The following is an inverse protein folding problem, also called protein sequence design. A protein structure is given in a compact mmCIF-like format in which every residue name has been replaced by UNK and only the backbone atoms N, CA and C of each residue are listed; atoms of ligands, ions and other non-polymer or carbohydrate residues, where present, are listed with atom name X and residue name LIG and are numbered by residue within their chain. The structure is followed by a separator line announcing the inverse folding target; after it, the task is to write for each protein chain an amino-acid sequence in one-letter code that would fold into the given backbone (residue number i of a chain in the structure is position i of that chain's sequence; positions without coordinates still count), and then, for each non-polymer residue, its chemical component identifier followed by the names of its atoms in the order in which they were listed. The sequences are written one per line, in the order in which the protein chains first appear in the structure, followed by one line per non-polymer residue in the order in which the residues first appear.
data_IF_746862025354
#
_entry.id   IF_746862025354
#
_cell.length_a   1.000
_cell.length_b   1.000
_cell.length_c   1.000
_cell.angle_alpha   90.00
_cell.angle_beta   90.00
_cell.angle_gamma   90.00
#
_symmetry.space_group_name_H-M   'P 1'
#
loop_
_entity.id
_entity.type
_entity.pdbx_description
1 polymer ?
#
# COMPACT_ATOMS: atom_id res chain seq x y z
N UNK A 1 4.17 4.27 -16.32
CA UNK A 1 3.20 5.00 -15.69
C UNK A 1 3.38 4.46 -13.93
N UNK A 2 2.63 5.48 -12.57
CA UNK A 2 1.75 5.27 -11.68
C UNK A 2 0.43 5.77 -11.89
N UNK A 3 -0.62 5.29 -11.48
CA UNK A 3 -1.59 5.56 -11.07
C UNK A 3 -1.98 6.45 -9.83
N UNK A 4 -2.14 7.74 -9.48
CA UNK A 4 -2.30 8.11 -8.63
C UNK A 4 -3.59 8.20 -7.75
N UNK A 5 -3.87 8.16 -6.82
CA UNK A 5 -4.33 7.85 -5.44
C UNK A 5 -4.58 9.05 -4.71
N UNK A 6 -5.31 10.24 -4.57
CA UNK A 6 -5.74 10.97 -3.55
C UNK A 6 -6.34 10.53 -2.76
N UNK A 7 -5.83 11.58 -1.45
CA UNK A 7 -6.49 11.95 -0.24
C UNK A 7 -6.73 13.35 0.39
N UNK A 8 -7.88 13.53 0.46
CA UNK A 8 -8.15 15.36 0.68
C UNK A 8 -7.45 16.15 0.00
N UNK A 9 -7.07 15.70 -1.80
CA UNK A 9 -6.76 16.48 -2.67
C UNK A 9 -5.18 16.11 -2.72
N UNK A 10 -4.50 15.90 -1.87
CA UNK A 10 -3.07 15.60 -1.62
C UNK A 10 -2.65 14.12 -2.29
N UNK A 11 -1.41 13.81 -2.72
CA UNK A 11 -0.79 12.00 -3.43
C UNK A 11 -0.81 11.70 -2.21
N UNK A 12 -1.58 9.86 -2.01
CA UNK A 12 -2.00 9.11 -1.02
C UNK A 12 -0.66 8.39 -1.04
N UNK A 13 -0.44 8.56 0.59
CA UNK A 13 0.77 7.78 0.65
C UNK A 13 1.41 6.69 -0.01
N UNK A 14 0.42 5.49 -0.80
CA UNK A 14 0.77 4.65 -1.45
C UNK A 14 1.43 4.83 -2.91
N UNK A 15 0.54 6.04 -3.54
CA UNK A 15 1.09 6.62 -4.54
C UNK A 15 2.79 6.99 -4.42
N UNK A 16 2.59 7.78 -3.45
CA UNK A 16 4.27 8.40 -3.22
C UNK A 16 5.27 7.03 -3.24
N UNK A 17 4.99 5.93 -2.35
CA UNK A 17 5.62 5.07 -2.43
C UNK A 17 5.87 4.52 -3.79
N UNK A 18 5.23 4.44 -4.71
CA UNK A 18 5.13 4.00 -6.09
C UNK A 18 6.18 5.09 -6.92
N UNK A 19 5.94 6.23 -6.89
CA UNK A 19 6.71 6.85 -7.15
C UNK A 19 7.94 7.08 -7.30
N UNK A 20 8.19 6.94 -6.17
CA UNK A 20 9.94 6.56 -5.74
C UNK A 20 10.26 5.36 -6.61
N UNK A 21 9.28 4.29 -6.60
CA UNK A 21 9.69 3.38 -7.14
C UNK A 21 9.35 2.92 -8.25
N UNK A 22 8.88 3.94 -9.22
CA UNK A 22 9.03 3.91 -10.28
C UNK A 22 10.01 4.75 -11.50
N UNK A 23 10.49 6.04 -10.54
CA UNK A 23 11.52 6.54 -10.76
C UNK A 23 12.84 5.67 -10.77
N UNK A 24 12.87 4.82 -9.71
CA UNK A 24 13.97 3.83 -9.48
C UNK A 24 14.02 3.16 -10.85
N UNK A 25 12.86 2.27 -11.72
CA UNK A 25 12.61 1.87 -12.94
C UNK A 25 13.05 2.70 -13.94
N UNK A 26 12.42 3.45 -14.14
CA UNK A 26 12.51 4.31 -14.91
C UNK A 26 13.70 4.62 -15.49
N UNK A 27 14.44 5.22 -13.95
CA UNK A 27 15.99 5.33 -14.18
C UNK A 27 17.03 4.39 -14.90
N UNK A 28 16.83 3.52 -14.34
CA UNK A 28 17.47 2.05 -14.94
C UNK A 28 17.29 1.95 -16.36
N UNK A 29 16.46 2.20 -16.48
CA UNK A 29 16.52 2.15 -18.17
C UNK A 29 16.05 3.56 -19.60
N UNK A 30 16.41 4.88 -18.19
CA UNK A 30 16.51 6.47 -19.13
C UNK A 30 15.05 6.37 -19.51
N UNK A 31 14.09 5.77 -19.14
CA UNK A 31 12.41 5.96 -19.71
C UNK A 31 12.59 7.35 -18.63
N UNK A 32 10.77 8.10 -18.77
CA UNK A 32 9.83 9.14 -18.33
C UNK A 32 9.41 7.84 -17.40
N UNK A 33 9.05 8.71 -15.91
CA UNK A 33 8.17 8.64 -15.02
C UNK A 33 7.10 9.57 -15.29
N UNK A 34 5.58 8.53 -15.29
CA UNK A 34 4.35 9.59 -15.98
C UNK A 34 3.63 9.26 -14.43
N UNK A 35 3.20 10.60 -14.03
CA UNK A 35 2.23 10.29 -12.76
C UNK A 35 0.85 10.24 -14.13
N UNK A 36 -0.67 9.30 -13.54
CA UNK A 36 -1.66 9.28 -14.25
C UNK A 36 -2.90 9.88 -12.87
N UNK A 37 -3.50 10.86 -13.47
CA UNK A 37 -4.16 11.83 -12.12
C UNK A 37 -5.24 11.48 -13.18
N UNK A 38 -6.88 10.92 -12.63
CA UNK A 38 -8.10 10.61 -13.26
C UNK A 38 -9.05 11.77 -12.42
N UNK A 39 -8.43 12.46 -11.70
CA UNK A 39 -10.01 12.90 -10.88
C UNK A 39 -9.59 14.12 -11.12
N UNK A 40 -8.86 15.25 -11.98
CA UNK A 40 -8.23 16.03 -12.71
C UNK A 40 -8.03 17.03 -11.30
N UNK A 41 -7.33 16.85 -10.35
CA UNK A 41 -6.55 17.42 -9.85
C UNK A 41 -5.31 17.84 -10.13
N UNK A 42 -5.23 19.41 -10.72
CA UNK A 42 -3.66 19.78 -10.88
C UNK A 42 -3.26 19.82 -9.79
N UNK A 43 -3.40 19.65 -8.34
CA UNK A 43 -2.46 20.12 -7.09
C UNK A 43 -1.73 18.96 -7.10
N UNK A 44 -2.26 17.65 -7.06
CA UNK A 44 -2.32 16.38 -6.83
C UNK A 44 -0.82 15.67 -8.07
N UNK A 45 -1.23 16.60 -9.02
CA UNK A 45 -0.24 16.28 -10.37
C UNK A 45 1.14 17.04 -10.06
N UNK A 46 0.93 18.35 -10.04
CA UNK A 46 2.35 18.89 -9.42
C UNK A 46 3.08 18.50 -8.36
N UNK A 47 2.65 17.59 -7.42
CA UNK A 47 2.81 16.87 -6.07
C UNK A 47 3.58 15.65 -6.54
N UNK A 48 2.44 15.00 -7.33
CA UNK A 48 3.27 13.66 -8.04
C UNK A 48 4.48 14.00 -8.76
N UNK A 49 4.41 15.25 -9.64
CA UNK A 49 6.11 15.75 -9.81
C UNK A 49 7.02 16.03 -9.00
N UNK A 50 6.81 16.47 -8.01
CA UNK A 50 7.75 16.57 -6.69
C UNK A 50 8.02 15.25 -6.40
N UNK A 51 7.30 14.39 -6.25
CA UNK A 51 7.39 13.28 -5.63
C UNK A 51 8.38 12.32 -6.97
N UNK A 52 8.86 12.91 -7.64
CA UNK A 52 9.48 12.54 -9.09
C UNK A 52 9.35 11.73 -10.28
N UNK A 53 7.82 12.40 -10.90
CA UNK A 53 7.64 12.31 -12.36
C UNK A 53 8.12 13.40 -13.28
N UNK A 54 7.94 12.89 -14.09
CA UNK A 54 8.32 13.68 -14.82
C UNK A 54 7.85 14.52 -15.60
N UNK A 55 6.85 14.05 -16.16
CA UNK A 55 5.16 14.38 -16.14
C UNK A 55 4.05 14.04 -15.80
N UNK A 56 2.77 14.39 -15.56
CA UNK A 56 1.64 14.21 -14.89
C UNK A 56 0.73 14.01 -16.21
N UNK A 57 -0.36 13.37 -16.50
CA UNK A 57 -1.56 12.58 -17.40
C UNK A 57 -2.86 13.18 -16.20
N UNK A 58 -3.62 14.48 -16.55
CA UNK A 58 -4.52 15.09 -15.99
C UNK A 58 -5.25 14.94 -16.74
N UNK A 59 -6.63 14.38 -16.06
CA UNK A 59 -7.83 13.91 -16.94
C UNK A 59 -9.14 14.63 -16.17
N UNK A 60 -9.45 16.16 -17.01
CA UNK A 60 -10.13 16.81 -16.21
C UNK A 60 -11.89 16.47 -17.14
N UNK A 61 -12.51 15.53 -16.04
CA UNK A 61 -13.61 14.95 -16.10
C UNK A 61 -14.74 14.88 -14.83
N UNK A 62 -15.68 15.55 -15.18
CA UNK A 62 -16.81 15.81 -13.88
C UNK A 62 -17.39 14.35 -13.11
N UNK A 63 -17.27 13.33 -14.34
CA UNK A 63 -17.72 12.28 -14.10
C UNK A 63 -16.89 11.16 -13.14
N UNK A 64 -15.13 11.62 -13.45
CA UNK A 64 -14.11 10.70 -13.02
C UNK A 64 -14.25 11.62 -11.27
N UNK A 65 -14.67 12.29 -10.86
CA UNK A 65 -14.11 12.71 -9.78
C UNK A 65 -14.50 12.25 -8.69
N UNK A 66 -15.30 11.17 -8.39
CA UNK A 66 -15.50 9.74 -7.25
C UNK A 66 -15.46 8.84 -8.60
N UNK A 67 -14.51 7.82 -7.19
CA UNK A 67 -13.89 6.50 -8.17
C UNK A 67 -15.06 5.36 -8.49
N UNK A 68 -14.91 5.63 -9.63
CA UNK A 68 -16.71 5.03 -10.77
C UNK A 68 -15.30 3.41 -10.91
N UNK A 69 -15.80 2.30 -11.09
CA UNK A 69 -14.33 1.33 -11.91
C UNK A 69 -14.73 1.26 -13.34
N UNK A 70 -15.77 1.13 -13.61
CA UNK A 70 -16.65 1.05 -14.84
C UNK A 70 -15.81 2.28 -15.61
N UNK A 71 -16.37 3.38 -15.41
CA UNK A 71 -15.89 4.75 -15.78
C UNK A 71 -13.68 4.97 -15.91
N UNK A 72 -13.31 4.89 -14.64
CA UNK A 72 -12.05 4.90 -14.62
C UNK A 72 -11.72 3.53 -15.62
N UNK A 73 -11.88 2.46 -16.00
CA UNK A 73 -11.27 1.11 -16.64
C UNK A 73 -11.63 1.85 -18.01
N UNK A 74 -12.44 2.53 -18.54
CA UNK A 74 -12.72 3.00 -19.78
C UNK A 74 -11.89 4.10 -19.83
N UNK A 75 -11.26 5.06 -19.38
CA UNK A 75 -10.42 6.09 -19.09
C UNK A 75 -9.09 5.84 -19.16
N UNK A 76 -8.65 4.62 -18.32
CA UNK A 76 -7.08 4.36 -18.67
C UNK A 76 -6.76 3.47 -19.78
N UNK A 77 -8.23 2.81 -20.05
CA UNK A 77 -7.80 1.94 -21.22
C UNK A 77 -7.45 2.82 -22.28
N UNK A 78 -8.55 3.76 -22.94
CA UNK A 78 -8.12 4.77 -23.72
C UNK A 78 -6.77 5.60 -23.64
N UNK A 79 -6.10 5.80 -22.35
CA UNK A 79 -4.86 6.27 -22.77
C UNK A 79 -4.00 5.64 -22.40
N UNK A 80 -4.24 4.36 -22.48
CA UNK A 80 -2.85 2.98 -22.55
C UNK A 80 -3.16 2.85 -23.89
N UNK A 81 -4.23 2.73 -24.93
CA UNK A 81 -3.94 2.59 -26.07
C UNK A 81 -3.62 3.44 -26.74
N UNK A 82 -3.45 5.04 -25.78
CA UNK A 82 -3.16 6.47 -27.06
C UNK A 82 -1.79 6.45 -26.90
N UNK A 83 -0.92 6.12 -25.87
CA UNK A 83 0.04 6.29 -25.18
C UNK A 83 1.32 4.95 -25.32
N UNK A 84 0.61 3.85 -25.23
CA UNK A 84 1.30 2.58 -25.51
C UNK A 84 2.31 2.22 -23.95
N UNK A 85 1.91 2.85 -22.28
CA UNK A 85 2.90 2.56 -21.31
C UNK A 85 3.51 0.87 -21.61
N UNK A 86 4.65 1.06 -21.68
CA UNK A 86 5.66 -0.16 -20.87
C UNK A 86 4.85 -0.82 -19.63
N UNK A 87 4.89 0.29 -18.65
CA UNK A 87 4.87 -0.72 -16.92
C UNK A 87 3.57 0.68 -16.77
N UNK A 88 2.39 0.13 -16.15
CA UNK A 88 1.70 0.36 -15.23
C UNK A 88 1.48 0.08 -13.74
N UNK A 89 1.68 0.81 -12.55
CA UNK A 89 1.76 0.53 -11.75
C UNK A 89 0.81 1.00 -10.81
N UNK A 90 -0.11 0.66 -9.98
CA UNK A 90 -1.21 0.90 -9.34
C UNK A 90 -1.03 0.61 -8.05
N UNK A 91 -1.47 0.76 -6.91
CA UNK A 91 -1.57 1.07 -5.68
C UNK A 91 -2.76 -0.24 -5.39
N UNK A 92 -2.22 -1.31 -4.56
CA UNK A 92 -2.89 -2.16 -3.72
C UNK A 92 -3.55 -1.89 -2.73
N UNK A 93 -4.56 -0.37 -3.17
CA UNK A 93 -5.83 -0.19 -2.24
C UNK A 93 -7.13 -1.15 -2.68
N UNK A 94 -8.21 -0.71 -1.98
CA UNK A 94 -9.47 -1.07 -2.50
C UNK A 94 -10.01 -0.75 -4.04
N UNK A 95 -9.53 0.72 -4.05
CA UNK A 95 -9.90 0.68 -5.15
C UNK A 95 -8.87 0.72 -6.37
N UNK A 96 -7.73 0.40 -6.16
CA UNK A 96 -6.75 -0.15 -6.86
C UNK A 96 -6.71 -1.56 -7.54
N UNK A 97 -6.92 -2.35 -6.40
CA UNK A 97 -7.22 -3.57 -6.94
C UNK A 97 -8.32 -3.86 -7.82
N UNK A 98 -9.91 -3.24 -7.63
CA UNK A 98 -10.71 -3.45 -8.48
C UNK A 98 -10.31 -2.86 -9.80
N UNK A 99 -9.91 -1.63 -9.89
CA UNK A 99 -9.52 -1.22 -11.15
C UNK A 99 -8.63 -1.74 -12.02
N UNK A 100 -7.16 -2.64 -11.45
CA UNK A 100 -6.65 -3.15 -11.82
C UNK A 100 -6.91 -4.63 -12.47
N UNK A 101 -7.60 -5.20 -11.74
CA UNK A 101 -8.41 -6.09 -12.23
C UNK A 101 -9.59 -6.16 -13.02
N UNK A 102 -10.21 -5.28 -13.37
CA UNK A 102 -11.24 -4.53 -14.45
C UNK A 102 -9.82 -4.61 -15.33
N UNK A 103 -9.15 -3.28 -15.17
CA UNK A 103 -8.15 -3.23 -16.78
C UNK A 103 -7.45 -4.41 -16.91
N UNK A 104 -7.52 -5.35 -16.37
CA UNK A 104 -6.61 -6.46 -16.65
C UNK A 104 -7.58 -7.43 -17.56
N UNK A 105 -9.24 -7.68 -17.13
CA UNK A 105 -10.32 -8.12 -18.01
C UNK A 105 -10.68 -7.28 -19.49
N UNK A 106 -10.96 -6.17 -19.29
CA UNK A 106 -11.65 -5.35 -20.27
C UNK A 106 -9.93 -4.84 -21.57
N UNK A 107 -9.12 -4.74 -21.02
CA UNK A 107 -7.76 -4.49 -22.35
C UNK A 107 -6.84 -5.98 -22.73
N UNK A 108 -7.43 -7.11 -22.08
CA UNK A 108 -6.36 -8.91 -21.89
C UNK A 108 -5.34 -8.52 -21.32
N UNK A 109 -5.05 -7.88 -20.44
CA UNK A 109 -3.37 -7.55 -19.63
C UNK A 109 -3.42 -8.50 -18.94
N UNK A 110 -1.90 -9.20 -18.58
CA UNK A 110 -1.99 -10.16 -17.72
C UNK A 110 -1.50 -8.99 -16.01
N UNK A 111 -2.03 -9.25 -15.04
CA UNK A 111 -2.14 -8.67 -14.05
C UNK A 111 -0.95 -9.47 -12.78
N UNK A 112 -0.07 -9.04 -12.26
CA UNK A 112 0.46 -9.42 -11.32
C UNK A 112 -0.19 -8.25 -9.81
N UNK A 113 -0.97 -9.44 -8.96
CA UNK A 113 -1.39 -8.64 -7.76
C UNK A 113 -0.53 -8.72 -6.77
N UNK A 114 -0.77 -7.72 -5.68
CA UNK A 114 -0.23 -7.41 -4.97
C UNK A 114 1.64 -7.96 -4.88
N UNK A 115 2.10 -7.54 -5.36
CA UNK A 115 3.44 -7.00 -5.01
C UNK A 115 3.80 -6.70 -4.18
N UNK A 116 5.06 -7.18 -3.88
CA UNK A 116 6.14 -6.73 -2.50
C UNK A 116 7.60 -6.24 -3.54
N UNK A 117 7.61 -6.99 -4.22
CA UNK A 117 8.85 -6.12 -5.17
C UNK A 117 8.56 -6.13 -6.66
N UNK A 118 9.13 -5.23 -7.31
CA UNK A 118 9.81 -5.38 -8.76
C UNK A 118 10.73 -4.76 -9.30
N UNK A 119 11.63 -5.35 -10.20
CA UNK A 119 13.26 -5.19 -10.69
C UNK A 119 13.22 -5.72 -12.03
N UNK A 120 13.97 -4.91 -12.75
CA UNK A 120 14.21 -5.57 -14.30
C UNK A 120 15.52 -6.63 -13.64
N UNK A 121 15.56 -7.71 -13.96
CA UNK A 121 16.32 -8.97 -14.46
C UNK A 121 17.10 -8.94 -15.54
N UNK A 122 18.67 -8.61 -15.96
CA UNK A 122 18.74 -8.84 -17.02
C UNK A 122 18.38 -7.41 -18.24
N UNK A 123 19.35 -7.21 -18.96
CA UNK A 123 18.77 -6.18 -20.29
C UNK A 123 17.55 -5.73 -20.68
N UNK A 124 16.71 -6.99 -21.06
CA UNK A 124 15.24 -7.16 -20.75
C UNK A 124 14.84 -5.73 -20.50
N UNK A 125 13.36 -5.25 -21.43
CA UNK A 125 12.75 -4.52 -20.47
C UNK A 125 11.48 -5.06 -19.82
N UNK A 126 11.51 -6.31 -19.66
CA UNK A 126 10.57 -7.30 -18.86
C UNK A 126 10.84 -7.16 -17.41
N UNK A 127 9.91 -6.58 -16.50
CA UNK A 127 9.68 -6.41 -15.10
C UNK A 127 9.92 -7.95 -14.15
N UNK A 128 10.41 -8.60 -13.75
CA UNK A 128 10.29 -9.11 -12.96
C UNK A 128 9.43 -8.88 -11.60
N UNK A 129 7.98 -9.43 -11.24
CA UNK A 129 7.44 -9.09 -10.40
C UNK A 129 7.78 -10.31 -9.22
N UNK A 130 7.69 -9.72 -7.75
CA UNK A 130 7.59 -10.64 -6.69
C UNK A 130 6.46 -10.40 -5.82
N UNK A 131 5.92 -11.67 -5.58
CA UNK A 131 4.22 -11.50 -4.63
C UNK A 131 4.29 -12.43 -3.70
N UNK A 132 4.28 -12.87 -2.70
CA UNK A 132 3.97 -13.59 -1.86
C UNK A 132 2.91 -15.00 -1.96
N UNK A 133 2.90 -16.44 -2.26
CA UNK A 133 2.01 -16.88 -2.41
C UNK A 133 1.90 -18.04 -0.95
N UNK A 134 0.71 -18.93 -1.28
CA UNK A 134 0.45 -19.86 0.09
C UNK A 134 0.57 -19.40 1.44
N UNK A 135 0.00 -18.38 1.61
CA UNK A 135 -0.48 -17.54 2.73
C UNK A 135 1.07 -17.06 3.22
N UNK A 136 2.23 -16.51 2.11
CA UNK A 136 3.55 -16.20 2.32
C UNK A 136 4.24 -17.24 2.79
N UNK A 137 4.65 -18.37 2.15
CA UNK A 137 5.40 -19.20 2.56
C UNK A 137 6.60 -19.37 1.62
N UNK A 138 6.22 -19.17 0.69
CA UNK A 138 6.57 -18.89 -1.28
C UNK A 138 6.74 -17.20 -0.81
N UNK A 139 7.64 -17.23 -2.27
CA UNK A 139 7.67 -15.78 -2.90
C UNK A 139 7.89 -16.21 -4.22
N UNK A 140 6.74 -16.27 -5.21
CA UNK A 140 6.91 -16.17 -6.54
C UNK A 140 7.57 -15.14 -7.26
N UNK A 141 8.15 -15.44 -8.54
CA UNK A 141 8.88 -14.20 -9.46
C UNK A 141 7.89 -14.77 -10.89
N UNK A 142 6.74 -13.87 -10.98
CA UNK A 142 5.97 -13.47 -12.52
C UNK A 142 6.52 -13.27 -13.37
N UNK A 143 6.83 -12.85 -14.23
CA UNK A 143 6.68 -12.21 -15.89
C UNK A 143 5.18 -12.06 -16.61
N UNK A 144 5.20 -11.02 -17.39
CA UNK A 144 4.03 -10.56 -17.95
C UNK A 144 4.71 -10.26 -19.41
N UNK A 145 3.96 -10.80 -20.29
CA UNK A 145 4.09 -10.91 -22.01
C UNK A 145 3.05 -9.77 -22.51
N UNK A 146 2.21 -9.61 -21.76
CA UNK A 146 1.56 -7.80 -22.46
C UNK A 146 1.81 -6.64 -21.95
N UNK A 147 1.55 -5.39 -22.87
CA UNK A 147 1.88 -4.62 -22.33
C UNK A 147 0.70 -3.37 -22.10
N UNK A 148 0.17 -2.49 -21.12
CA UNK A 148 1.59 -2.47 -20.22
C UNK A 148 1.58 -3.68 -19.37
N UNK A 149 3.03 -4.23 -18.85
CA UNK A 149 3.21 -4.74 -17.87
C UNK A 149 2.54 -4.45 -16.29
N UNK A 150 1.33 -4.96 -15.80
CA UNK A 150 0.49 -4.48 -14.96
C UNK A 150 0.61 -5.35 -13.67
N UNK A 151 0.73 -4.27 -12.26
CA UNK A 151 0.53 -4.38 -11.32
C UNK A 151 -0.01 -4.07 -10.33
N UNK A 152 -0.63 -4.54 -9.21
CA UNK A 152 -1.01 -3.68 -8.23
C UNK A 152 0.22 -3.83 -6.92
N UNK A 153 0.29 -3.16 -6.23
CA UNK A 153 1.54 -3.22 -5.21
C UNK A 153 1.02 -3.18 -3.96
N UNK A 154 1.90 -3.97 -3.22
CA UNK A 154 0.84 -4.03 -1.28
C UNK A 154 1.61 -2.29 -0.85
N UNK A 155 0.70 -1.75 -0.31
CA UNK A 155 1.46 -0.18 0.55
C UNK A 155 2.52 -0.59 1.66
N UNK A 156 3.18 0.37 1.67
CA UNK A 156 4.50 0.50 3.12
C UNK A 156 5.88 -0.71 2.51
N UNK A 157 5.63 -1.31 1.29
CA UNK A 157 6.40 -1.86 0.87
C UNK A 157 7.60 -1.46 0.10
N UNK A 158 7.51 -0.24 -0.34
CA UNK A 158 8.63 0.81 -0.80
C UNK A 158 8.46 2.21 0.09
N UNK A 159 9.85 2.94 -0.22
CA UNK A 159 9.85 3.78 0.38
C UNK A 159 9.70 5.24 -0.83
N UNK A 160 8.79 5.84 -0.39
CA UNK A 160 8.54 7.08 -1.16
C UNK A 160 9.73 8.03 -1.15
N UNK A 161 9.59 8.88 -2.26
CA UNK A 161 11.01 9.71 -2.28
C UNK A 161 10.63 11.26 -1.57
N UNK A 162 11.12 12.24 -0.90
CA UNK A 162 10.94 12.95 -0.42
C UNK A 162 10.32 14.30 -1.25
N UNK A 163 9.69 14.88 -0.74
CA UNK A 163 8.72 15.85 -1.60
C UNK A 163 9.96 17.17 -2.34
N UNK A 164 10.02 17.26 -3.64
CA UNK A 164 10.98 18.37 -4.11
C UNK A 164 10.18 19.29 -4.84
N UNK A 165 9.67 20.81 -3.91
CA UNK A 165 8.62 21.57 -4.17
C UNK A 165 9.66 22.06 -5.55
N UNK A 166 10.81 22.25 -5.81
CA UNK A 166 11.34 22.81 -6.79
C UNK A 166 11.19 22.19 -8.05
N UNK A 167 11.50 20.82 -8.02
CA UNK A 167 11.04 19.80 -9.37
C UNK A 167 10.00 20.03 -10.37
N UNK A 168 9.88 20.61 -11.65
CA UNK A 168 9.31 21.23 -12.27
C UNK A 168 9.22 19.58 -13.81
N UNK A 169 7.78 19.77 -14.04
CA UNK A 169 7.72 18.83 -15.40
C UNK A 169 6.49 19.07 -15.84
N UNK A 170 5.99 19.01 -16.69
CA UNK A 170 4.85 18.81 -18.01
C UNK A 170 3.98 18.37 -16.97
N UNK A 171 2.68 19.28 -16.82
CA UNK A 171 1.31 18.72 -16.75
C UNK A 171 0.48 18.61 -18.15
N UNK A 172 0.24 17.64 -18.73
CA UNK A 172 -0.45 17.37 -19.72
C UNK A 172 -2.33 16.90 -19.97
N UNK A 173 -2.74 17.90 -20.13
CA UNK A 173 -4.49 17.56 -20.01
C UNK A 173 -4.98 16.97 -20.80
N UNK A 174 -5.83 15.57 -20.72
CA UNK A 174 -6.66 14.76 -21.59
C UNK A 174 -7.79 14.66 -21.60
N UNK A 175 -8.51 14.75 -22.23
CA UNK A 175 -10.16 14.63 -22.94
C UNK A 175 -9.62 12.56 -23.16
N UNK A 176 -11.22 12.72 -22.26
CA UNK A 176 -10.97 10.84 -23.03
C UNK A 176 -12.39 10.88 -23.26
N UNK A 177 -12.94 9.75 -23.44
CA UNK A 177 -14.59 9.47 -24.21
C UNK A 177 -14.59 8.56 -23.44
N UNK A 178 -16.15 8.91 -22.49
CA UNK A 178 -16.08 7.77 -21.76
C UNK A 178 -17.44 7.17 -22.46
N UNK A 179 -17.50 7.27 -23.54
CA UNK A 179 -18.39 6.60 -24.53
C UNK A 179 -20.05 6.41 -23.98
N UNK A 180 -20.48 7.83 -23.78
CA UNK A 180 -21.70 7.41 -22.98
C UNK A 180 -22.04 7.19 -22.06
N UNK A 181 -21.17 6.22 -21.60
CA UNK A 181 -20.92 5.98 -19.89
C UNK A 181 -21.21 7.15 -18.74
N UNK A 182 -22.05 6.78 -17.60
CA UNK A 182 -22.19 7.43 -16.37
C UNK A 182 -22.34 6.58 -15.52
N UNK A 183 -21.55 6.88 -14.04
CA UNK A 183 -21.26 6.45 -12.77
C UNK A 183 -22.36 5.98 -12.48
N UNK A 184 -22.28 4.46 -12.02
CA UNK A 184 -23.30 3.63 -11.79
C UNK A 184 -23.89 3.54 -10.16
N UNK A 185 -22.88 4.59 -9.59
CA UNK A 185 -22.80 5.00 -8.32
C UNK A 185 -22.77 6.23 -7.59
N UNK A 186 -23.17 7.24 -7.38
CA UNK A 186 -23.11 8.22 -6.51
C UNK A 186 -22.89 8.40 -5.03
N UNK A 187 -21.61 9.15 -4.62
CA UNK A 187 -21.43 9.55 -3.18
C UNK A 187 -22.52 10.43 -2.48
N UNK A 188 -23.36 10.02 -1.69
CA UNK A 188 -24.65 10.64 -1.01
C UNK A 188 -23.93 11.56 -0.05
N UNK A 189 -22.54 10.91 0.78
CA UNK A 189 -22.27 11.91 1.61
C UNK A 189 -20.59 11.26 2.16
N UNK A 190 -19.96 11.43 2.65
CA UNK A 190 -18.69 11.35 2.88
C UNK A 190 -18.54 11.69 4.65
N UNK A 191 -18.53 10.86 5.63
CA UNK A 191 -18.29 11.48 6.91
C UNK A 191 -16.75 10.98 7.39
N UNK A 192 -16.16 11.82 7.60
CA UNK A 192 -14.56 11.49 8.08
C UNK A 192 -14.86 10.96 9.51
N UNK A 193 -14.21 10.26 10.11
CA UNK A 193 -13.89 9.92 11.66
C UNK A 193 -13.59 10.91 12.02
N UNK A 194 -14.50 11.02 13.47
CA UNK A 194 -13.71 11.87 14.42
C UNK A 194 -12.04 12.23 14.97
N UNK A 195 -11.51 13.11 14.83
CA UNK A 195 -10.33 13.53 14.97
C UNK A 195 -9.55 12.74 15.87
N UNK A 196 -10.50 12.77 17.47
CA UNK A 196 -10.39 11.92 18.76
C UNK A 196 -10.12 10.58 18.18
N UNK A 197 -11.00 9.68 17.18
CA UNK A 197 -10.60 8.32 16.57
C UNK A 197 -9.42 8.00 15.63
N UNK A 198 -8.98 9.28 15.26
CA UNK A 198 -7.80 8.96 14.59
C UNK A 198 -6.30 9.12 14.95
N UNK A 199 -6.66 9.65 16.52
CA UNK A 199 -5.32 9.46 17.10
C UNK A 199 -4.48 8.20 17.55
N UNK A 200 -3.12 8.11 16.85
CA UNK A 200 -2.39 7.00 16.83
C UNK A 200 -2.43 5.67 16.85
N UNK A 201 -3.64 5.82 15.42
CA UNK A 201 -3.35 4.24 14.78
C UNK A 201 -2.54 3.39 15.12
N UNK A 202 -2.30 2.04 14.88
CA UNK A 202 -1.66 1.20 14.31
C UNK A 202 -0.52 1.48 13.18
N UNK A 203 -1.18 2.20 12.03
CA UNK A 203 -1.18 2.15 10.90
C UNK A 203 -0.21 3.64 10.72
N UNK A 204 -0.47 4.52 11.18
CA UNK A 204 0.27 5.72 11.01
C UNK A 204 1.58 6.01 12.36
N UNK A 205 1.46 5.37 13.53
CA UNK A 205 2.37 5.02 14.63
C UNK A 205 3.97 4.73 14.01
N UNK A 206 4.72 5.60 14.93
CA UNK A 206 6.28 5.02 14.89
C UNK A 206 6.20 4.10 15.37
N UNK A 207 5.93 4.20 16.86
CA UNK A 207 5.84 2.97 17.97
C UNK A 207 4.46 2.09 17.99
N UNK A 208 4.65 0.86 17.46
CA UNK A 208 3.43 0.10 17.83
C UNK A 208 4.24 -1.25 18.88
N UNK A 209 3.31 -1.46 19.85
CA UNK A 209 2.94 -2.48 21.07
C UNK A 209 2.57 -3.60 20.28
N UNK A 210 2.56 -4.73 20.33
CA UNK A 210 1.65 -5.75 20.03
C UNK A 210 1.70 -6.57 21.15
N UNK A 211 0.20 -7.20 21.15
CA UNK A 211 0.00 -7.98 22.32
C UNK A 211 -0.59 -9.20 21.77
N UNK A 212 0.19 -10.60 21.88
CA UNK A 212 -0.26 -11.37 21.37
C UNK A 212 -0.90 -12.32 22.62
N UNK A 213 -1.68 -14.09 22.37
CA UNK A 213 -2.21 -14.53 22.77
C UNK A 213 -1.18 -15.24 24.63
N UNK A 214 -0.09 -14.77 24.19
CA UNK A 214 1.09 -15.13 25.61
C UNK A 214 0.85 -13.79 26.52
N UNK A 215 0.17 -12.97 26.57
CA UNK A 215 -0.20 -12.25 27.68
C UNK A 215 -0.90 -12.55 28.76
N UNK A 216 -1.61 -14.02 28.32
CA UNK A 216 -2.24 -14.70 29.36
C UNK A 216 -4.01 -14.61 28.85
N UNK A 217 -4.27 -13.91 30.25
CA UNK A 217 -5.16 -12.86 30.43
C UNK A 217 -5.88 -11.42 29.98
N UNK A 218 -7.34 -11.46 30.72
CA UNK A 218 -7.44 -9.82 30.53
C UNK A 218 -6.27 -8.59 31.38
N UNK A 219 -5.96 -9.34 32.38
CA UNK A 219 -5.57 -8.55 33.12
C UNK A 219 -4.03 -8.27 32.68
N UNK A 220 -3.60 -9.30 31.92
CA UNK A 220 -2.37 -9.12 31.03
C UNK A 220 -2.59 -8.41 30.26
N UNK A 221 -3.34 -8.38 29.39
CA UNK A 221 -3.95 -7.41 28.13
C UNK A 221 -3.92 -6.17 28.33
N UNK A 222 -4.40 -5.71 29.62
CA UNK A 222 -4.55 -4.69 30.17
C UNK A 222 -3.10 -3.93 30.62
N UNK A 223 -2.22 -4.70 31.28
CA UNK A 223 -0.80 -4.19 31.41
C UNK A 223 0.21 -3.48 30.29
N UNK A 224 -0.61 -4.86 29.08
CA UNK A 224 0.20 -4.35 27.71
C UNK A 224 -0.42 -2.95 27.23
N UNK A 225 -1.81 -2.61 27.42
CA UNK A 225 -2.15 -1.36 26.89
C UNK A 225 -1.64 -0.28 27.72
N UNK A 226 -1.42 -0.68 29.21
CA UNK A 226 -1.15 0.97 29.95
C UNK A 226 0.46 0.59 29.86
N UNK A 227 1.04 -0.04 29.50
CA UNK A 227 2.35 0.10 28.68
C UNK A 227 2.57 1.06 27.44
N UNK A 228 2.13 0.51 26.35
CA UNK A 228 1.82 1.18 24.87
C UNK A 228 1.61 2.60 25.20
N UNK A 229 0.76 3.10 26.14
CA UNK A 229 0.06 4.16 26.75
C UNK A 229 1.64 5.00 27.38
N UNK A 230 1.89 4.49 28.12
CA UNK A 230 3.32 4.93 28.92
C UNK A 230 4.34 5.58 27.72
N UNK A 231 4.70 4.88 26.96
CA UNK A 231 5.86 5.13 25.93
C UNK A 231 4.97 6.13 24.90
N UNK A 232 3.99 6.11 24.88
CA UNK A 232 3.05 7.02 23.38
C UNK A 232 3.09 5.66 22.31
N UNK A 233 2.94 4.91 22.16
CA UNK A 233 2.92 3.81 21.42
C UNK A 233 1.50 3.41 21.03
N UNK A 234 0.90 3.22 20.02
CA UNK A 234 0.00 2.72 19.61
C UNK A 234 0.07 1.09 19.79
N UNK A 235 -1.17 0.77 20.28
CA UNK A 235 -1.47 -1.01 20.42
C UNK A 235 -1.74 -1.77 19.47
N UNK A 236 -1.11 -2.61 19.31
CA UNK A 236 -1.93 -3.51 18.11
C UNK A 236 -2.15 -5.10 18.78
N UNK A 237 -2.63 -5.92 18.42
CA UNK A 237 -2.80 -7.05 18.43
C UNK A 237 -2.77 -8.25 17.59
N UNK A 238 -2.62 -9.57 18.08
CA UNK A 238 -2.85 -10.80 16.72
C UNK A 238 -4.47 -10.96 17.04
N UNK A 239 -4.47 -11.53 15.45
CA UNK A 239 -5.99 -12.03 16.24
C UNK A 239 -6.73 -13.28 17.09
N UNK A 240 -5.84 -14.10 17.90
CA UNK A 240 -6.25 -14.71 18.98
C UNK A 240 -7.15 -13.09 20.05
N UNK A 241 -6.54 -12.15 20.04
CA UNK A 241 -7.40 -11.31 20.93
C UNK A 241 -8.08 -10.87 20.15
N UNK A 242 -8.53 -10.30 19.21
CA UNK A 242 -9.63 -9.95 18.59
C UNK A 242 -10.75 -11.19 18.37
N UNK A 243 -10.52 -12.11 18.39
CA UNK A 243 -11.87 -13.72 18.33
C UNK A 243 -11.47 -13.67 19.82
N UNK A 244 -11.21 -13.35 20.73
CA UNK A 244 -11.61 -13.32 22.10
C UNK A 244 -12.50 -12.27 22.72
N UNK A 245 -12.39 -11.08 21.75
CA UNK A 245 -13.22 -9.68 22.33
C UNK A 245 -12.69 -8.64 23.12
N UNK A 246 -11.26 -9.23 23.13
CA UNK A 246 -10.43 -8.23 24.10
C UNK A 246 -9.82 -6.72 22.92
N UNK A 247 -9.64 -6.54 21.68
CA UNK A 247 -9.43 -6.04 20.70
C UNK A 247 -10.51 -5.83 19.80
N UNK A 248 -10.61 -4.71 19.07
CA UNK A 248 -11.09 -4.74 17.58
C UNK A 248 -10.34 -5.18 16.54
N UNK A 249 -10.99 -5.53 15.83
CA UNK A 249 -10.12 -5.85 13.90
C UNK A 249 -9.33 -4.55 13.55
N UNK A 250 -9.72 -3.28 14.07
CA UNK A 250 -8.95 -2.08 13.47
C UNK A 250 -7.47 -2.34 14.13
N UNK A 251 -7.52 -3.10 15.25
CA UNK A 251 -6.24 -2.92 16.12
C UNK A 251 -4.97 -4.34 15.56
N UNK A 252 -6.02 -5.56 14.62
CA UNK A 252 -5.64 -6.73 14.53
C UNK A 252 -4.45 -6.55 13.14
N UNK A 253 -3.49 -6.90 13.59
CA UNK A 253 -1.94 -6.95 12.68
C UNK A 253 -1.79 -8.32 11.81
N UNK A 254 -1.96 -8.36 10.59
CA UNK A 254 -1.53 -9.33 10.18
C UNK A 254 -1.71 -9.14 8.26
N UNK A 255 -2.17 -10.80 8.18
CA UNK A 255 -2.62 -10.90 6.30
C UNK A 255 -4.17 -10.30 6.44
N UNK A 256 -5.25 -11.17 7.49
CA UNK A 256 -6.49 -10.43 7.67
C UNK A 256 -6.69 -9.58 8.55
N UNK A 257 -5.62 -8.64 8.84
CA UNK A 257 -5.87 -7.13 9.76
C UNK A 257 -5.14 -6.16 9.08
N UNK A 258 -3.81 -5.37 9.62
CA UNK A 258 -3.95 -4.29 9.36
C UNK A 258 -2.37 -4.60 8.51
N UNK A 259 -2.10 -4.01 7.73
CA UNK A 259 -0.31 -4.24 7.61
C UNK A 259 0.45 -2.56 8.04
N UNK A 260 1.22 -2.89 9.01
CA UNK A 260 2.23 -1.96 9.60
C UNK A 260 3.36 -1.95 9.13
N UNK A 261 4.20 -0.45 9.23
CA UNK A 261 5.51 -0.06 8.98
C UNK A 261 5.74 1.14 10.29
N UNK A 262 5.86 0.09 11.76
CA UNK A 262 6.15 1.31 12.49
C UNK A 262 7.93 1.24 12.48
N UNK A 263 8.48 2.39 13.27
CA UNK A 263 9.85 2.33 13.23
C UNK A 263 10.12 1.44 14.22
N UNK A 264 9.21 1.27 15.22
CA UNK A 264 9.91 0.20 16.12
C UNK A 264 8.47 -0.88 16.57
N UNK A 265 8.73 -1.79 16.63
CA UNK A 265 7.90 -2.86 16.57
C UNK A 265 8.31 -3.51 17.96
N UNK A 266 7.55 -3.18 19.03
CA UNK A 266 6.99 -4.24 20.66
C UNK A 266 6.28 -5.45 20.11
N UNK A 267 7.47 -6.75 20.22
CA UNK A 267 5.73 -7.49 20.25
C UNK A 267 6.16 -8.28 21.77
N UNK A 268 4.98 -8.59 22.54
CA UNK A 268 4.73 -8.93 23.29
C UNK A 268 3.85 -10.47 23.33
N UNK A 269 4.58 -11.76 24.23
CA UNK A 269 3.53 -12.67 23.83
C UNK A 269 3.05 -13.19 22.64
N UNK A 270 3.56 -12.82 21.59
CA UNK A 270 3.30 -13.12 20.17
C UNK A 270 4.31 -14.31 19.75
N UNK A 271 3.55 -14.97 19.09
CA UNK A 271 4.40 -16.50 18.48
C UNK A 271 5.15 -16.08 17.03
N UNK A 272 4.97 -15.15 16.72
CA UNK A 272 5.51 -14.81 15.17
C UNK A 272 5.13 -15.51 14.09
N UNK A 273 3.53 -16.04 14.04
CA UNK A 273 3.52 -16.98 12.63
C UNK A 273 3.05 -16.09 12.11
N UNK A 274 3.59 -16.82 10.53
CA UNK A 274 3.29 -16.42 9.18
C UNK A 274 2.68 -14.71 8.66
N UNK A 275 1.41 -15.45 9.18
CA UNK A 275 -0.19 -14.59 9.00
C UNK A 275 0.48 -13.05 9.88
N UNK A 276 0.96 -12.85 10.99
CA UNK A 276 1.58 -11.87 11.25
C UNK A 276 2.98 -11.06 10.87
N UNK A 277 3.46 -12.03 10.61
CA UNK A 277 4.67 -11.26 10.06
C UNK A 277 4.25 -10.63 9.09
N UNK A 278 3.55 -10.94 8.34
CA UNK A 278 3.01 -10.73 6.52
C UNK A 278 2.19 -8.87 6.75
N UNK A 279 1.95 -9.19 8.35
CA UNK A 279 1.32 -7.65 8.64
C UNK A 279 2.35 -7.30 8.90
N UNK A 280 3.48 -7.17 8.92
CA UNK A 280 4.44 -6.30 9.18
C UNK A 280 5.49 -5.96 8.14
N UNK A 281 4.75 -4.94 7.63
CA UNK A 281 6.30 -4.83 6.60
C UNK A 281 7.46 -4.30 7.51
N UNK A 282 8.75 -4.42 6.21
CA UNK A 282 9.89 -3.85 7.29
C UNK A 282 10.15 -3.01 7.94
N UNK A 283 9.82 -3.40 8.80
CA UNK A 283 10.12 -2.86 10.56
C UNK A 283 11.50 -2.76 10.57
N UNK A 284 12.01 -1.68 10.59
CA UNK A 284 13.30 -1.58 10.76
C UNK A 284 14.00 -1.83 12.05
N UNK A 285 13.16 -2.12 13.34
CA UNK A 285 13.29 -2.57 14.64
C UNK A 285 12.19 -3.69 14.97
N UNK A 286 12.65 -4.48 15.36
CA UNK A 286 11.75 -5.55 15.83
C UNK A 286 12.44 -5.87 17.68
N UNK A 287 11.37 -6.03 18.46
CA UNK A 287 11.88 -5.91 19.66
C UNK A 287 10.21 -7.22 19.97
N UNK A 288 11.41 -8.42 20.58
CA UNK A 288 10.12 -9.67 20.96
C UNK A 288 10.74 -10.09 22.20
N UNK A 289 9.03 -10.05 23.04
CA UNK A 289 9.63 -10.67 24.05
C UNK A 289 8.45 -11.90 24.39
N UNK A 290 8.61 -12.88 24.72
CA UNK A 290 8.16 -14.23 24.35
C UNK A 290 8.83 -15.50 25.79
N UNK A 291 8.18 -16.15 26.56
CA UNK A 291 8.57 -16.99 27.49
C UNK A 291 8.94 -17.97 26.49
N UNK A 292 8.16 -18.86 25.31
CA UNK A 292 8.70 -19.95 24.83
C UNK A 292 10.18 -19.40 23.36
N UNK A 293 11.46 -19.82 24.19
CA UNK A 293 12.54 -19.66 23.24
C UNK A 293 12.66 -20.01 21.92
N UNK A 294 11.60 -20.93 21.57
CA UNK A 294 11.36 -21.43 20.22
C UNK A 294 10.62 -20.76 19.63
N UNK A 295 9.95 -19.82 19.98
CA UNK A 295 8.55 -18.95 19.00
C UNK A 295 9.28 -18.72 18.06
N UNK A 296 8.60 -18.48 16.68
CA UNK A 296 8.99 -18.17 15.61
C UNK A 296 9.53 -16.71 15.67
N UNK A 297 8.67 -15.84 16.33
CA UNK A 297 8.93 -14.29 16.12
C UNK A 297 10.47 -13.82 16.56
N UNK A 298 11.63 -15.19 17.34
CA UNK A 298 12.66 -15.03 17.14
C UNK A 298 14.03 -14.67 16.05
N UNK A 299 12.91 -15.83 14.95
CA UNK A 299 13.52 -15.72 13.73
C UNK A 299 13.61 -14.18 13.12
N UNK A 300 13.25 -13.58 13.45
CA UNK A 300 12.85 -12.37 12.35
C UNK A 300 13.05 -11.10 13.31
N UNK A 301 13.09 -11.04 14.66
CA UNK A 301 13.50 -9.81 15.78
C UNK A 301 14.81 -9.80 15.75
N UNK A 302 14.95 -8.39 15.71
CA UNK A 302 15.74 -7.55 15.69
C UNK A 302 16.92 -7.93 17.25
N UNK A 303 15.72 -7.66 18.28
CA UNK A 303 16.04 -8.06 19.68
C UNK A 303 14.93 -9.15 20.22
N UNK A 304 15.30 -10.23 21.22
CA UNK A 304 14.59 -11.24 21.83
C UNK A 304 14.61 -10.93 23.18
N UNK A 305 14.02 -11.11 24.15
CA UNK A 305 14.15 -11.67 25.42
C UNK A 305 13.33 -12.44 25.98
N UNK A 306 14.04 -13.54 26.39
CA UNK A 306 12.77 -14.92 26.93
C UNK A 306 12.51 -14.17 28.16
N UNK A 307 11.31 -14.38 28.15
CA UNK A 307 10.39 -14.08 29.50
C UNK A 307 9.21 -14.30 29.75
N UNK A 308 8.29 -14.02 30.66
CA UNK A 308 7.50 -13.36 30.78
C UNK A 308 6.84 -12.11 31.22
#
# INVERSE_FOLDING_TARGET
WVYIETEDGKVAQISQELLGKGRELADAKGKKLVALVLSGEEAAAKEAIGYGADCALVVDNEELKSYDSSLYTTAVRELIEKYEPNVLLIGASYNGRDLGGRLSAAAGLGLVADCIDCRYEGDGDDITWIRPAFTGKLYVKILTTTRPQLATVSAKIFRGNKLDSSRSGEVIHEKVDLQGQKALQEVVSFEPLPVEEQELTIETADIVVGAGRGVGDEEGFEKVKEFAASIGAALGVSKPLVDNGWATHDQQIGITGKKIAPKIYIALGISGAIQHKLGLAEAPMIIAVNKDPEAPIFEFAHYGIVGD
#
